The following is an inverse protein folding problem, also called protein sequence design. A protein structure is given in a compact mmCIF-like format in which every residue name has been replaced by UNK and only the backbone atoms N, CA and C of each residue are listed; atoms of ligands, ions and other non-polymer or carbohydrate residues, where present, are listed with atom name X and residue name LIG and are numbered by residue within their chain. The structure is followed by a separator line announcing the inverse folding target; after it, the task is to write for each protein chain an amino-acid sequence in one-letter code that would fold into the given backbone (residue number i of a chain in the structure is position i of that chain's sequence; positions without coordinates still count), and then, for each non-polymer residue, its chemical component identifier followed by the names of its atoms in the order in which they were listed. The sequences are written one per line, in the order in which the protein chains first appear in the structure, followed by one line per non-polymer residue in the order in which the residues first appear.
data_IF_425259893960
#
_entry.id   IF_425259893960
#
_cell.length_a   1.000
_cell.length_b   1.000
_cell.length_c   1.000
_cell.angle_alpha   90.00
_cell.angle_beta   90.00
_cell.angle_gamma   90.00
#
_symmetry.space_group_name_H-M   'P 1'
#
loop_
_entity.id
_entity.type
_entity.pdbx_description
1 polymer ?
#
# COMPACT_ATOMS: atom_id res chain seq x y z
N UNK A 1 -8.84 8.76 -3.31
CA UNK A 1 -10.12 9.90 -3.36
C UNK A 1 -11.63 9.16 -3.28
N UNK A 2 -12.15 8.12 -3.45
CA UNK A 2 -13.68 7.59 -2.35
C UNK A 2 -13.39 7.20 -1.35
N UNK A 3 -12.26 6.06 -1.07
CA UNK A 3 -12.23 6.12 0.49
C UNK A 3 -11.55 7.48 1.19
N UNK A 4 -11.03 7.88 0.99
CA UNK A 4 -10.93 9.50 1.82
C UNK A 4 -12.40 9.93 1.94
N UNK A 5 -12.95 10.34 1.29
CA UNK A 5 -14.68 10.91 1.12
C UNK A 5 -15.21 9.99 2.03
N UNK A 6 -15.66 8.43 1.80
CA UNK A 6 -16.00 7.62 2.92
C UNK A 6 -15.45 8.05 4.46
N UNK A 7 -14.43 8.24 4.28
CA UNK A 7 -13.92 8.38 5.66
C UNK A 7 -13.96 9.94 6.21
N UNK A 8 -14.78 10.49 5.76
CA UNK A 8 -15.42 11.56 5.76
C UNK A 8 -14.21 12.84 5.70
N UNK A 9 -12.72 12.49 4.99
CA UNK A 9 -12.07 13.82 4.85
C UNK A 9 -12.97 14.34 3.99
N UNK A 10 -12.46 16.32 4.04
CA UNK A 10 -13.40 17.24 3.29
C UNK A 10 -12.29 17.22 2.07
N UNK A 11 -13.53 18.20 1.13
CA UNK A 11 -12.45 18.26 -0.36
C UNK A 11 -10.80 18.71 -0.30
N UNK A 12 -10.36 19.59 0.45
CA UNK A 12 -9.17 20.18 0.64
C UNK A 12 -7.91 19.38 0.99
N UNK A 13 -8.41 18.29 2.45
CA UNK A 13 -7.70 17.14 2.63
C UNK A 13 -7.77 16.15 1.41
N UNK A 14 -8.71 15.99 1.02
CA UNK A 14 -8.86 15.10 -0.71
C UNK A 14 -7.77 15.31 -1.11
N UNK A 15 -7.64 16.84 -1.88
CA UNK A 15 -7.14 17.18 -2.80
C UNK A 15 -5.79 17.08 -2.48
N UNK A 16 -5.41 17.53 -1.38
CA UNK A 16 -4.07 17.80 -0.71
C UNK A 16 -3.47 15.92 -0.75
N UNK A 17 -4.30 15.26 0.31
CA UNK A 17 -3.69 13.74 -0.13
C UNK A 17 -3.32 12.78 -1.26
N UNK A 18 -4.32 13.60 -2.75
CA UNK A 18 -4.12 12.97 -3.72
C UNK A 18 -2.76 13.47 -4.53
N UNK A 19 -2.98 14.93 -4.58
CA UNK A 19 -1.70 15.74 -4.79
C UNK A 19 -0.25 15.34 -4.10
N UNK A 20 -0.56 15.32 -3.14
CA UNK A 20 1.09 14.93 -2.56
C UNK A 20 1.39 13.22 -2.69
N UNK A 21 0.05 11.76 -2.91
CA UNK A 21 0.20 10.21 -3.47
C UNK A 21 0.84 11.02 -5.06
N UNK A 22 0.50 11.24 -5.93
CA UNK A 22 1.38 11.84 -7.20
C UNK A 22 2.48 12.36 -7.57
N UNK A 23 2.13 13.58 -6.26
CA UNK A 23 3.32 14.62 -6.66
C UNK A 23 4.66 14.27 -5.67
N UNK A 24 4.25 13.96 -4.29
CA UNK A 24 5.57 14.20 -2.80
C UNK A 24 5.66 13.02 -2.79
N UNK A 25 5.57 11.84 -3.13
CA UNK A 25 6.09 10.41 -2.62
C UNK A 25 6.48 9.77 -4.07
N UNK A 26 6.95 8.53 -3.34
CA UNK A 26 7.71 7.74 -4.50
C UNK A 26 6.87 7.15 -5.45
N UNK A 27 5.39 7.35 -5.24
CA UNK A 27 4.39 6.82 -6.35
C UNK A 27 4.38 7.52 -7.13
N UNK A 28 4.44 8.74 -7.19
CA UNK A 28 4.51 9.67 -8.78
C UNK A 28 5.55 9.64 -9.50
N UNK A 29 7.14 9.33 -9.78
CA UNK A 29 7.95 8.57 -10.39
C UNK A 29 7.71 7.09 -10.76
N UNK A 30 7.44 6.59 -10.13
CA UNK A 30 7.46 4.90 -9.88
C UNK A 30 6.16 4.97 -11.62
N UNK A 31 5.15 5.88 -11.12
CA UNK A 31 4.07 5.27 -12.27
C UNK A 31 4.27 6.00 -13.61
N UNK A 32 5.04 6.87 -13.94
CA UNK A 32 5.78 7.10 -15.33
C UNK A 32 6.39 5.88 -15.97
N UNK A 33 6.55 5.25 -15.60
CA UNK A 33 7.57 4.00 -15.85
C UNK A 33 7.19 2.89 -15.58
N UNK A 34 5.28 2.62 -15.54
CA UNK A 34 4.59 1.54 -15.15
C UNK A 34 5.47 0.18 -14.33
N UNK A 35 5.58 0.65 -13.22
CA UNK A 35 6.57 -0.15 -12.12
C UNK A 35 4.96 -0.69 -11.09
N UNK A 36 5.26 -2.30 -11.51
CA UNK A 36 3.91 -3.01 -11.17
C UNK A 36 3.75 -2.99 -9.76
N UNK A 37 4.61 -2.04 -8.79
CA UNK A 37 4.20 -1.94 -7.14
C UNK A 37 3.33 -0.75 -7.19
N UNK A 38 3.27 0.37 -8.23
CA UNK A 38 2.02 1.23 -8.36
C UNK A 38 0.79 0.57 -8.61
N UNK A 39 0.93 -0.46 -9.93
CA UNK A 39 -0.50 -0.83 -9.51
C UNK A 39 -0.76 -2.21 -8.67
N UNK A 40 0.17 -2.87 -8.31
CA UNK A 40 0.04 -3.60 -6.67
C UNK A 40 -0.91 -2.54 -5.36
N UNK A 41 -0.45 -1.68 -5.32
CA UNK A 41 -0.68 -0.80 -4.49
C UNK A 41 -2.25 -0.09 -4.85
N UNK A 42 -2.43 0.15 -5.83
CA UNK A 42 -3.70 1.11 -6.65
C UNK A 42 -4.91 0.17 -6.06
N UNK A 43 -4.84 -1.52 -6.45
CA UNK A 43 -5.38 -2.55 -6.26
C UNK A 43 -5.82 -2.88 -4.95
N UNK A 44 -4.78 -2.76 -3.58
CA UNK A 44 -4.88 -3.12 -2.83
C UNK A 44 -5.42 -1.79 -2.46
N UNK A 45 -5.56 -0.86 -2.03
CA UNK A 45 -6.23 0.15 -1.64
C UNK A 45 -7.78 0.53 -2.41
N UNK A 46 -8.36 -0.26 -3.84
CA UNK A 46 -9.22 -0.41 -4.39
C UNK A 46 -10.08 -1.93 -3.15
N UNK A 47 -9.07 -2.86 -2.97
CA UNK A 47 -9.66 -4.07 -1.83
C UNK A 47 -10.18 -3.56 -1.14
N UNK A 48 -9.05 -2.63 -0.46
CA UNK A 48 -9.89 -2.22 1.25
C UNK A 48 -10.76 -1.34 0.94
N UNK A 49 -11.12 -0.56 -0.14
CA UNK A 49 -12.63 0.42 -0.06
C UNK A 49 -13.34 -0.64 -0.44
N UNK A 50 -13.89 -0.98 -1.12
CA UNK A 50 -14.57 -2.82 -1.65
C UNK A 50 -14.82 -3.35 -0.53
N UNK A 51 -13.85 -3.99 0.38
CA UNK A 51 -14.44 -4.39 1.87
C UNK A 51 -15.17 -3.17 2.69
N UNK A 52 -14.90 -2.12 2.86
CA UNK A 52 -15.41 -0.91 3.81
C UNK A 52 -17.04 -1.02 3.47
N UNK A 53 -16.79 -1.03 1.90
CA UNK A 53 -18.06 -1.14 1.51
C UNK A 53 -18.97 -2.14 1.21
N UNK A 54 -18.60 -3.33 1.46
CA UNK A 54 -19.18 -4.82 1.41
C UNK A 54 -19.48 -4.90 2.59
N UNK A 55 -18.81 -4.89 3.72
CA UNK A 55 -18.65 -5.44 5.33
C UNK A 55 -19.24 -4.27 6.20
N UNK A 56 -20.53 -3.22 5.46
CA UNK A 56 -21.04 -2.64 6.39
C UNK A 56 -22.26 -3.25 7.14
N UNK A 57 -22.82 -2.37 7.96
CA UNK A 57 -23.79 -3.28 9.08
C UNK A 57 -25.19 -3.84 8.00
N UNK A 58 -24.97 -5.22 8.16
CA UNK A 58 -26.36 -5.99 7.73
C UNK A 58 -27.60 -4.77 7.92
N UNK A 59 -28.63 -4.38 6.97
CA UNK A 59 -29.84 -4.09 7.17
C UNK A 59 -30.61 -5.13 8.37
N UNK A 60 -31.74 -4.54 9.04
CA UNK A 60 -32.70 -5.58 9.62
C UNK A 60 -33.02 -6.53 9.62
N UNK A 61 -32.80 -7.09 7.44
CA UNK A 61 -33.51 -8.16 7.67
C UNK A 61 -32.62 -9.00 7.43
N UNK A 62 -31.10 -8.97 7.99
CA UNK A 62 -29.94 -9.85 7.08
C UNK A 62 -29.74 -10.35 6.22
N UNK A 63 -30.33 -10.08 4.42
CA UNK A 63 -30.36 -9.87 3.72
C UNK A 63 -29.40 -9.01 3.44
N UNK A 64 -28.33 -9.72 2.45
CA UNK A 64 -27.26 -8.09 1.98
C UNK A 64 -27.63 -7.47 0.78
N UNK A 65 -27.56 -6.44 0.64
CA UNK A 65 -27.97 -5.51 -0.85
C UNK A 65 -27.17 -6.34 -2.13
N UNK A 66 -27.43 -6.40 -3.25
CA UNK A 66 -26.53 -7.18 -4.20
C UNK A 66 -25.46 -6.09 -4.79
N UNK A 67 -26.02 -4.60 -4.62
CA UNK A 67 -24.88 -3.76 -4.08
C UNK A 67 -23.21 -3.78 -3.10
N UNK A 68 -23.49 -4.62 -2.36
CA UNK A 68 -22.69 -5.09 -1.51
C UNK A 68 -21.82 -6.13 -1.83
N UNK A 69 -22.49 -7.25 -1.94
CA UNK A 69 -21.92 -8.50 -2.85
C UNK A 69 -20.87 -8.21 -4.11
N UNK A 70 -21.72 -7.07 -4.68
CA UNK A 70 -20.66 -6.72 -6.40
C UNK A 70 -19.54 -5.92 -5.53
N UNK A 71 -19.80 -5.19 -4.99
CA UNK A 71 -18.50 -4.27 -3.99
C UNK A 71 -17.19 -5.73 -3.03
N UNK A 72 -17.92 -6.57 -2.71
CA UNK A 72 -16.81 -7.93 -1.98
C UNK A 72 -16.42 -8.32 -3.28
N UNK A 73 -16.88 -8.73 -4.53
CA UNK A 73 -16.55 -9.64 -5.54
C UNK A 73 -15.51 -8.30 -5.75
N UNK A 74 -15.40 -7.06 -6.29
CA UNK A 74 -14.54 -6.31 -6.86
C UNK A 74 -13.47 -6.36 -6.04
N UNK A 75 -13.57 -6.09 -4.54
CA UNK A 75 -12.46 -6.41 -3.59
C UNK A 75 -11.58 -7.69 -3.84
N UNK A 76 -12.69 -8.91 -3.95
CA UNK A 76 -11.59 -9.93 -4.79
C UNK A 76 -10.94 -9.93 -5.35
N UNK A 77 -11.66 -9.47 -6.24
CA UNK A 77 -10.65 -9.15 -7.92
C UNK A 77 -9.20 -8.23 -7.59
N UNK A 78 -9.35 -7.42 -6.97
CA UNK A 78 -8.60 -6.52 -6.96
C UNK A 78 -7.90 -6.76 -5.57
N UNK A 79 -7.85 -7.45 -5.00
CA UNK A 79 -7.02 -8.51 -4.43
C UNK A 79 -6.05 -9.47 -4.63
N UNK A 80 -6.84 -10.51 -5.47
CA UNK A 80 -5.81 -10.79 -6.09
C UNK A 80 -5.18 -10.40 -7.45
N UNK A 81 -5.59 -9.10 -8.12
CA UNK A 81 -4.55 -8.63 -8.91
C UNK A 81 -3.94 -8.10 -8.15
N UNK A 82 -3.56 -7.19 -7.41
CA UNK A 82 -2.65 -6.62 -6.46
C UNK A 82 -1.39 -8.32 -5.83
N UNK A 83 -1.75 -9.23 -5.68
CA UNK A 83 -1.05 -9.91 -5.33
C UNK A 83 -0.49 -10.73 -6.50
N UNK A 84 -0.96 -10.38 -7.44
CA UNK A 84 -0.41 -10.93 -8.93
C UNK A 84 0.76 -10.47 -9.40
N UNK A 85 -0.01 -8.89 -9.15
CA UNK A 85 1.27 -7.95 -9.63
C UNK A 85 2.34 -8.00 -8.45
N UNK A 86 2.72 -8.11 -7.39
CA UNK A 86 3.60 -8.05 -6.47
C UNK A 86 3.19 -9.10 -5.23
N UNK A 87 3.08 -10.94 -5.55
CA UNK A 87 3.53 -11.56 -3.92
C UNK A 87 3.18 -10.76 -2.85
N UNK A 88 4.28 -9.84 -2.59
CA UNK A 88 4.72 -9.41 -1.13
C UNK A 88 3.58 -8.87 -0.99
N UNK A 89 2.95 -7.72 -1.43
CA UNK A 89 1.86 -7.33 -1.75
C UNK A 89 0.70 -7.80 -1.33
N UNK A 90 0.55 -9.20 -1.30
CA UNK A 90 -0.46 -9.92 -0.88
C UNK A 90 -0.20 -10.56 0.55
N UNK A 91 1.08 -10.37 1.54
CA UNK A 91 0.81 -9.88 2.83
C UNK A 91 0.25 -8.44 3.12
N UNK A 92 0.35 -7.25 2.58
CA UNK A 92 -0.17 -6.39 2.71
C UNK A 92 -1.95 -6.29 2.83
N UNK A 93 -2.43 -6.59 1.35
CA UNK A 93 -3.82 -7.10 0.95
C UNK A 93 -4.42 -7.96 1.97
N UNK A 94 -4.01 -8.87 2.90
CA UNK A 94 -4.38 -9.57 3.98
C UNK A 94 -4.56 -9.35 5.40
N UNK A 95 -3.53 -8.37 5.97
CA UNK A 95 -3.63 -7.52 6.89
C UNK A 95 -4.05 -6.56 6.93
N UNK A 96 -4.41 -5.16 5.67
CA UNK A 96 -5.13 -4.66 5.87
C UNK A 96 -6.64 -4.94 5.56
N UNK A 97 -7.20 -5.99 4.93
CA UNK A 97 -8.21 -6.64 5.33
C UNK A 97 -8.86 -7.23 6.54
N UNK A 98 -7.86 -7.88 7.17
CA UNK A 98 -7.82 -8.17 8.95
C UNK A 98 -8.67 -6.78 9.76
N UNK A 99 -7.39 -6.07 9.07
CA UNK A 99 -7.64 -4.93 10.15
C UNK A 99 -8.83 -4.22 9.58
N UNK A 100 -9.53 -4.43 8.48
CA UNK A 100 -10.83 -3.43 7.68
C UNK A 100 -11.89 -3.70 8.10
N UNK A 101 -12.19 -5.22 8.16
CA UNK A 101 -13.65 -6.16 8.34
C UNK A 101 -13.06 -6.94 9.75
N UNK A 102 -14.25 -6.63 10.52
CA UNK A 102 -14.56 -7.36 12.19
C UNK A 102 -14.18 -8.77 12.46
N UNK A 103 -13.87 -9.69 13.25
CA UNK A 103 -13.38 -11.17 13.14
C UNK A 103 -14.80 -11.94 13.04
N UNK A 104 -15.96 -10.97 13.22
CA UNK A 104 -17.26 -11.91 13.67
C UNK A 104 -17.99 -11.96 12.11
N UNK A 105 -17.45 -11.27 11.41
CA UNK A 105 -18.22 -10.74 9.73
C UNK A 105 -17.40 -11.76 8.87
N UNK A 106 -16.22 -12.31 9.30
CA UNK A 106 -15.49 -12.92 7.79
C UNK A 106 -16.30 -14.20 7.89
N UNK A 107 -17.18 -14.95 8.20
CA UNK A 107 -17.49 -16.25 7.51
C UNK A 107 -18.54 -15.53 6.49
N UNK A 108 -19.30 -14.34 6.51
CA UNK A 108 -20.14 -13.66 5.37
C UNK A 108 -19.39 -13.41 4.41
N UNK A 109 -18.04 -12.80 4.51
CA UNK A 109 -17.16 -11.68 3.49
C UNK A 109 -16.77 -12.77 2.49
N UNK A 110 -16.12 -13.48 3.51
CA UNK A 110 -14.85 -14.67 2.67
C UNK A 110 -15.15 -15.36 1.39
N UNK A 111 -16.19 -15.96 1.35
CA UNK A 111 -16.78 -16.33 -0.14
C UNK A 111 -16.95 -15.52 -1.39
N UNK A 112 -17.33 -14.47 -0.63
CA UNK A 112 -17.22 -13.00 -1.85
C UNK A 112 -15.97 -12.71 -2.73
N UNK A 113 -14.76 -12.90 -1.45
CA UNK A 113 -13.22 -12.57 -2.12
C UNK A 113 -12.70 -13.14 -2.52
N UNK A 114 -13.20 -14.94 -2.11
CA UNK A 114 -12.59 -15.94 -2.68
C UNK A 114 -13.13 -16.04 -4.33
N UNK A 115 -14.51 -16.12 -4.43
CA UNK A 115 -15.38 -15.90 -5.72
C UNK A 115 -14.94 -14.90 -6.78
N UNK A 116 -14.58 -13.23 -5.94
CA UNK A 116 -13.72 -11.91 -6.96
C UNK A 116 -12.54 -12.66 -7.26
N UNK A 117 -11.42 -13.04 -6.38
CA UNK A 117 -10.27 -13.34 -6.48
C UNK A 117 -9.76 -14.31 -7.88
N UNK A 118 -10.71 -15.49 -7.61
CA UNK A 118 -10.75 -16.76 -8.17
C UNK A 118 -10.34 -16.48 -9.91
N UNK A 119 -10.85 -15.86 -10.80
CA UNK A 119 -10.42 -15.32 -11.83
C UNK A 119 -8.88 -15.20 -11.92
N UNK A 120 -8.41 -14.64 -11.36
CA UNK A 120 -7.00 -13.77 -11.44
C UNK A 120 -5.97 -15.23 -10.70
N UNK A 121 -6.44 -16.05 -9.76
CA UNK A 121 -5.55 -16.85 -9.23
C UNK A 121 -5.43 -17.48 -9.87
N UNK A 122 -6.45 -18.41 -10.97
CA UNK A 122 -6.83 -19.06 -12.03
C UNK A 122 -5.55 -18.78 -13.25
N UNK A 123 -5.77 -17.33 -13.52
CA UNK A 123 -5.10 -17.05 -14.77
C UNK A 123 -3.63 -16.97 -13.84
N UNK A 124 -2.98 -16.52 -13.12
CA UNK A 124 -1.57 -16.65 -12.36
C UNK A 124 -1.12 -17.95 -12.22
N UNK A 125 -1.95 -19.24 -11.82
CA UNK A 125 -1.43 -20.30 -11.71
C UNK A 125 -1.17 -21.08 -12.85
N UNK A 126 -2.23 -20.13 -14.14
CA UNK A 126 -1.90 -21.05 -15.18
C UNK A 126 -1.01 -20.55 -16.07
N UNK A 127 -0.64 -19.22 -15.77
CA UNK A 127 0.99 -18.85 -16.45
C UNK A 127 2.25 -19.32 -16.00
N UNK A 128 1.90 -19.46 -14.66
CA UNK A 128 3.48 -19.75 -13.89
C UNK A 128 3.20 -21.51 -14.13
N UNK A 129 2.53 -22.08 -14.18
CA UNK A 129 2.35 -23.83 -14.60
C UNK A 129 2.55 -23.59 -16.59
N UNK A 130 2.31 -22.44 -17.27
CA UNK A 130 2.91 -22.80 -18.51
C UNK A 130 4.40 -22.44 -19.01
N UNK A 131 4.53 -21.41 -18.07
CA UNK A 131 6.22 -20.49 -18.01
C UNK A 131 7.27 -21.55 -17.31
N UNK A 132 6.89 -22.00 -15.90
CA UNK A 132 7.71 -22.67 -15.18
C UNK A 132 7.49 -24.37 -14.87
N UNK A 133 6.35 -24.71 -15.57
CA UNK A 133 6.44 -26.59 -15.28
C UNK A 133 5.39 -26.64 -14.07
N UNK A 134 4.51 -25.57 -13.24
CA UNK A 134 4.55 -25.70 -12.22
C UNK A 134 3.83 -24.00 -11.68
N UNK A 135 2.65 -24.45 -11.31
CA UNK A 135 1.56 -23.09 -10.67
C UNK A 135 2.23 -22.90 -9.12
N UNK A 136 2.80 -23.62 -8.55
CA UNK A 136 3.61 -22.43 -7.23
C UNK A 136 5.10 -22.68 -7.66
N UNK A 137 5.55 -22.81 -8.64
CA UNK A 137 6.91 -21.95 -9.14
C UNK A 137 6.13 -20.62 -9.99
N UNK A 138 7.47 -19.48 -9.35
CA UNK A 138 7.42 -18.36 -9.60
C UNK A 138 8.66 -17.89 -9.85
N UNK A 139 8.75 -16.78 -10.74
CA UNK A 139 10.24 -15.80 -11.67
C UNK A 139 11.43 -15.74 -10.70
N UNK A 140 11.16 -15.71 -9.32
CA UNK A 140 12.35 -15.78 -8.31
C UNK A 140 12.93 -17.26 -8.54
N UNK A 141 11.90 -18.19 -8.43
CA UNK A 141 13.23 -19.80 -8.20
C UNK A 141 13.97 -20.03 -9.63
N UNK A 142 13.49 -19.03 -10.74
CA UNK A 142 14.68 -19.42 -11.79
C UNK A 142 15.51 -18.39 -12.03
N UNK A 143 15.71 -17.22 -11.45
CA UNK A 143 16.55 -16.05 -11.34
C UNK A 143 18.11 -16.30 -12.06
N UNK A 144 18.56 -15.82 -12.67
CA UNK A 144 20.11 -16.15 -13.12
C UNK A 144 21.25 -15.40 -12.05
N UNK A 145 20.33 -14.07 -12.22
CA UNK A 145 21.49 -13.19 -11.09
C UNK A 145 21.41 -13.51 -9.87
N UNK A 146 20.91 -13.77 -9.14
CA UNK A 146 20.99 -13.57 -7.44
C UNK A 146 20.14 -14.53 -7.21
N UNK A 147 21.50 -15.36 -6.50
CA UNK A 147 20.81 -16.96 -6.34
C UNK A 147 20.87 -17.02 -5.06
N UNK A 148 20.56 -15.76 -3.78
CA UNK A 148 19.68 -15.96 -2.55
C UNK A 148 18.10 -15.18 -2.91
N UNK A 149 17.66 -15.09 -4.43
CA UNK A 149 16.36 -14.85 -4.90
C UNK A 149 15.60 -16.42 -5.26
N UNK A 150 16.59 -17.27 -5.38
CA UNK A 150 15.90 -18.60 -5.64
C UNK A 150 14.84 -19.20 -4.40
N UNK A 151 15.40 -19.01 -3.01
CA UNK A 151 15.10 -19.83 -1.95
C UNK A 151 14.76 -18.24 -1.15
N UNK A 152 13.20 -18.90 -0.68
CA UNK A 152 12.60 -17.60 -0.17
C UNK A 152 13.75 -17.42 1.64
N UNK A 153 14.36 -18.28 2.16
CA UNK A 153 14.47 -17.97 3.39
C UNK A 153 15.82 -17.20 2.98
N UNK A 154 16.55 -17.33 2.27
CA UNK A 154 17.69 -16.97 1.74
C UNK A 154 17.38 -15.39 1.40
N UNK A 155 16.07 -15.08 0.48
CA UNK A 155 15.27 -13.89 0.37
C UNK A 155 15.43 -12.75 1.21
N UNK A 156 14.83 -13.35 2.46
CA UNK A 156 14.42 -12.51 3.67
C UNK A 156 15.28 -13.00 4.79
N UNK A 157 17.12 -13.10 4.53
CA UNK A 157 17.91 -13.53 5.38
C UNK A 157 18.50 -11.83 5.97
N UNK A 158 18.16 -10.99 5.18
CA UNK A 158 18.70 -9.45 5.70
C UNK A 158 18.57 -8.94 7.47
N UNK A 159 19.03 -8.02 7.72
CA UNK A 159 19.19 -7.40 8.72
C UNK A 159 18.24 -6.78 8.95
N UNK A 160 16.72 -6.88 10.00
CA UNK A 160 15.60 -5.93 10.01
C UNK A 160 15.67 -4.78 10.18
N UNK A 161 16.88 -4.13 11.34
CA UNK A 161 17.14 -3.12 11.95
C UNK A 161 17.77 -2.02 10.82
N UNK A 162 18.59 -2.92 10.16
CA UNK A 162 19.09 -2.54 8.37
C UNK A 162 18.01 -2.04 7.80
N UNK A 163 17.24 -3.23 7.29
CA UNK A 163 16.04 -2.70 6.26
C UNK A 163 15.21 -1.66 6.65
N UNK A 164 14.79 -1.90 8.39
CA UNK A 164 14.06 -0.67 8.74
C UNK A 164 14.83 0.71 8.64
N UNK A 165 15.76 0.72 9.10
CA UNK A 165 16.78 2.23 8.68
C UNK A 165 16.48 2.51 7.38
N UNK A 166 16.87 1.67 6.19
CA UNK A 166 16.95 1.89 5.00
C UNK A 166 15.55 2.27 4.46
N UNK A 167 14.44 1.35 4.53
CA UNK A 167 13.50 1.91 4.21
C UNK A 167 12.77 3.04 4.84
N UNK A 168 12.39 2.90 5.92
CA UNK A 168 11.93 4.54 6.13
C UNK A 168 12.50 5.93 7.12
N UNK A 169 14.06 5.31 7.13
CA UNK A 169 14.88 6.42 7.97
C UNK A 169 15.92 6.90 6.83
N UNK A 170 17.08 7.55 7.34
CA UNK A 170 18.10 8.07 6.37
C UNK A 170 19.44 7.12 6.03
N UNK A 171 18.94 5.76 6.49
CA UNK A 171 20.03 3.92 5.75
C UNK A 171 20.24 4.23 4.23
N UNK A 172 20.87 3.27 3.85
CA UNK A 172 21.53 3.19 2.38
C UNK A 172 20.02 3.91 1.63
N UNK A 173 20.30 4.64 0.35
CA UNK A 173 19.70 4.50 -0.25
C UNK A 173 18.76 6.19 0.25
N UNK A 174 18.83 6.16 1.17
CA UNK A 174 17.85 6.85 1.90
C UNK A 174 16.50 6.99 1.84
N UNK A 175 15.55 6.33 2.69
CA UNK A 175 14.53 5.90 2.94
C UNK A 175 13.32 7.21 2.41
N UNK A 176 12.21 6.81 3.24
CA UNK A 176 11.15 7.91 3.44
C UNK A 176 11.36 9.09 3.99
N UNK A 177 12.13 8.84 5.44
CA UNK A 177 12.32 10.29 6.11
C UNK A 177 13.16 11.26 5.19
N UNK A 178 13.49 10.86 4.35
CA UNK A 178 14.52 11.58 3.67
C UNK A 178 13.57 12.00 1.88
N UNK A 179 13.04 11.27 1.18
CA UNK A 179 12.60 11.10 0.34
C UNK A 179 11.20 12.02 -0.03
N UNK A 180 10.52 10.98 0.98
CA UNK A 180 8.74 11.39 0.97
C UNK A 180 8.62 11.92 2.26
N UNK A 181 9.38 12.90 3.29
CA UNK A 181 8.79 12.92 4.61
C UNK A 181 7.68 13.54 5.14
N UNK A 182 7.05 14.21 3.53
CA UNK A 182 5.07 14.69 4.21
C UNK A 182 4.63 12.80 4.52
N UNK A 183 4.54 11.75 4.03
CA UNK A 183 4.36 10.49 4.12
C UNK A 183 3.99 10.19 5.18
N UNK A 184 5.42 10.62 6.34
CA UNK A 184 5.28 9.93 7.79
C UNK A 184 4.53 11.15 8.38
N UNK A 185 3.84 12.34 8.05
CA UNK A 185 2.65 12.75 8.39
C UNK A 185 1.48 11.61 8.22
N UNK A 186 1.37 10.76 6.83
CA UNK A 186 0.48 10.33 6.88
C UNK A 186 0.90 8.93 8.05
N UNK A 187 1.77 8.06 8.64
CA UNK A 187 1.96 7.27 9.42
C UNK A 187 0.93 8.13 10.41
N UNK A 188 1.45 9.05 10.77
CA UNK A 188 0.92 9.45 12.25
C UNK A 188 -1.04 10.36 11.75
N UNK A 189 -1.37 10.51 10.72
CA UNK A 189 -2.48 10.94 10.59
C UNK A 189 -3.16 9.29 10.45
N UNK A 190 -2.48 8.10 10.20
CA UNK A 190 -3.44 6.67 10.55
C UNK A 190 -3.55 6.46 12.27
N UNK A 191 -2.32 6.65 12.97
CA UNK A 191 -1.93 6.48 14.21
C UNK A 191 -3.16 7.12 15.23
N UNK A 192 -3.60 8.64 14.77
CA UNK A 192 -4.24 9.24 15.89
C UNK A 192 -5.39 8.78 15.18
N UNK A 193 -6.02 8.01 14.18
CA UNK A 193 -7.30 7.70 13.84
C UNK A 193 -7.78 6.58 14.76
N UNK A 194 -8.42 6.67 15.53
CA UNK A 194 -9.20 5.25 16.13
C UNK A 194 -9.84 4.35 15.31
N UNK A 195 -10.27 4.55 13.58
CA UNK A 195 -10.65 3.93 12.89
C UNK A 195 -9.42 3.59 11.78
N UNK A 196 -8.48 4.24 11.59
CA UNK A 196 -7.62 4.04 11.07
C UNK A 196 -6.15 3.03 11.23
N UNK A 197 -6.22 3.44 12.71
CA UNK A 197 -4.80 3.16 13.15
C UNK A 197 -4.74 1.41 13.29
N UNK A 198 -5.67 0.52 13.02
CA UNK A 198 -5.77 -1.10 13.20
C UNK A 198 -5.22 -0.79 11.63
N UNK A 199 -4.82 -0.14 10.52
CA UNK A 199 -4.11 -0.28 9.57
C UNK A 199 -2.63 -0.20 9.30
N UNK A 200 -1.85 0.34 10.53
CA UNK A 200 -0.57 0.31 10.70
C UNK A 200 -0.35 -1.02 11.29
N UNK A 201 -0.95 -1.61 12.01
CA UNK A 201 -1.27 -3.21 12.65
C UNK A 201 -1.14 -3.93 11.59
N UNK A 202 -2.23 -4.17 10.72
CA UNK A 202 -2.60 -4.91 9.29
C UNK A 202 -1.13 -4.87 8.71
N UNK A 203 -0.23 -3.46 8.60
CA UNK A 203 0.74 -3.15 7.55
C UNK A 203 1.67 -4.05 7.95
N UNK A 204 1.72 -4.19 9.48
CA UNK A 204 3.50 -4.43 10.11
C UNK A 204 4.07 -5.38 9.31
N UNK A 205 2.91 -6.35 9.27
CA UNK A 205 4.45 -8.07 8.98
C UNK A 205 4.86 -8.33 7.45
N UNK A 206 3.97 -7.40 6.88
CA UNK A 206 4.53 -7.01 5.41
C UNK A 206 6.12 -6.50 5.24
N UNK A 207 5.35 -4.99 6.31
CA UNK A 207 6.69 -3.92 6.47
C UNK A 207 7.72 -4.99 7.37
N UNK A 208 7.46 -5.53 8.14
CA UNK A 208 8.58 -6.35 9.26
C UNK A 208 9.42 -7.47 8.06
N UNK A 209 8.53 -8.25 7.36
CA UNK A 209 9.46 -9.01 6.27
C UNK A 209 9.61 -8.01 4.89
N UNK A 210 9.66 -7.42 4.55
CA UNK A 210 10.47 -6.11 3.91
C UNK A 210 11.48 -5.40 3.96
N UNK A 211 11.83 -5.37 5.46
CA UNK A 211 12.88 -4.74 6.19
C UNK A 211 14.08 -6.52 6.29
N UNK A 212 13.21 -7.71 5.96
CA UNK A 212 14.39 -8.71 6.06
C UNK A 212 14.87 -8.90 5.26
N UNK A 213 14.40 -8.41 4.01
CA UNK A 213 15.16 -8.71 2.16
C UNK A 213 16.76 -8.57 2.71
N UNK A 214 17.00 -9.15 1.98
CA UNK A 214 18.65 -8.93 1.65
C UNK A 214 18.77 -7.52 1.00
N UNK A 215 18.13 -7.11 -0.14
CA UNK A 215 18.43 -5.87 -0.76
C UNK A 215 16.91 -5.21 -0.44
N UNK A 216 17.06 -4.47 0.66
CA UNK A 216 15.54 -3.71 1.62
C UNK A 216 15.61 -2.84 0.63
N UNK A 217 16.28 -1.77 0.04
CA UNK A 217 16.80 -0.70 -0.77
C UNK A 217 15.96 -0.51 -2.37
N UNK A 218 15.87 -1.86 -3.30
CA UNK A 218 15.38 -2.38 -3.76
C UNK A 218 16.12 -3.11 -5.23
N UNK A 219 17.12 -3.66 -4.60
CA UNK A 219 18.18 -4.40 -5.24
C UNK A 219 19.50 -3.02 -6.27
N UNK A 220 19.99 -3.61 -7.00
CA UNK A 220 21.00 -2.35 -7.42
C UNK A 220 20.66 -1.62 -7.74
N UNK A 221 19.12 -0.98 -8.03
CA UNK A 221 18.56 0.14 -8.04
C UNK A 221 18.77 1.31 -6.71
N UNK A 222 18.61 0.24 -5.68
CA UNK A 222 18.26 1.43 -4.68
C UNK A 222 17.39 2.42 -4.50
N UNK A 223 16.54 2.24 -4.79
CA UNK A 223 15.14 2.95 -5.32
C UNK A 223 14.51 2.96 -4.38
N UNK A 224 14.29 2.16 -3.38
CA UNK A 224 13.22 2.20 -1.90
C UNK A 224 11.25 1.46 -3.20
N UNK A 225 11.56 1.11 -3.95
CA UNK A 225 10.20 0.90 -4.87
C UNK A 225 9.70 -0.34 -4.33
N UNK A 226 10.24 -0.95 -3.25
CA UNK A 226 9.80 -1.64 -2.12
C UNK A 226 8.20 -1.38 -1.49
N UNK A 227 8.07 0.04 -1.32
CA UNK A 227 7.55 0.51 -0.26
C UNK A 227 6.68 1.49 -1.16
N UNK A 228 6.54 1.25 -2.51
CA UNK A 228 5.16 2.05 -3.53
C UNK A 228 3.97 1.61 -2.90
N UNK A 229 3.74 0.70 -3.41
CA UNK A 229 2.48 -0.38 -2.52
C UNK A 229 1.71 0.15 -1.34
N UNK A 230 2.71 0.85 -0.32
CA UNK A 230 2.31 1.10 0.84
C UNK A 230 1.73 2.59 0.84
N UNK A 231 1.81 3.73 -0.32
CA UNK A 231 1.81 4.86 -0.38
C UNK A 231 0.13 5.57 -0.60
N UNK A 232 -0.40 4.36 -1.26
CA UNK A 232 -2.07 5.14 -0.94
C UNK A 232 -2.65 4.82 0.35
N UNK A 233 -2.23 4.12 1.24
CA UNK A 233 -2.75 3.71 2.79
C UNK A 233 -1.81 5.16 3.48
N UNK A 234 -1.03 5.35 3.35
CA UNK A 234 -0.26 6.85 4.15
C UNK A 234 -0.53 7.82 3.40
N UNK A 235 -1.19 8.17 2.12
CA UNK A 235 -1.96 9.12 1.57
C UNK A 235 -3.15 9.14 2.02
N UNK A 236 -4.00 8.15 2.58
CA UNK A 236 -5.50 8.26 3.46
C UNK A 236 -5.18 8.57 4.55
N UNK A 237 -4.35 8.37 5.26
CA UNK A 237 -3.38 8.94 6.49
C UNK A 237 -3.26 10.55 6.21
N UNK A 238 -2.75 10.87 5.55
CA UNK A 238 -2.70 11.99 5.01
C UNK A 238 -3.21 13.56 5.43
N UNK A 239 -4.79 12.56 4.45
CA UNK A 239 -6.29 13.16 4.40
C UNK A 239 -6.49 13.33 5.55
N UNK A 240 -6.71 12.19 6.55
CA UNK A 240 -6.87 12.38 7.75
C UNK A 240 -6.18 13.46 9.03
N UNK A 241 -4.90 13.21 8.62
CA UNK A 241 -3.96 14.66 9.07
C UNK A 241 -3.94 15.73 8.87
N UNK A 242 -4.64 16.16 7.39
CA UNK A 242 -4.97 17.19 7.15
C UNK A 242 -6.20 17.72 7.60
N UNK A 243 -7.46 17.02 7.95
CA UNK A 243 -8.65 17.38 7.85
C UNK A 243 -8.38 17.85 9.82
N UNK A 244 -7.89 16.98 10.00
CA UNK A 244 -7.78 17.21 11.92
C UNK A 244 -6.94 18.42 11.88
N UNK A 245 -5.84 18.75 11.42
CA UNK A 245 -5.41 19.38 12.20
C UNK A 245 -5.04 20.83 11.35
N UNK A 246 -5.78 21.42 10.00
CA UNK A 246 -6.18 22.32 9.17
C UNK A 246 -7.63 22.76 9.77
N UNK A 247 -7.94 22.03 10.13
CA UNK A 247 -9.49 22.15 10.65
C UNK A 247 -9.59 22.82 12.14
N UNK A 248 -8.18 23.28 12.98
CA UNK A 248 -8.61 24.01 14.23
C UNK A 248 -8.40 24.89 14.36
N UNK A 249 -9.16 26.03 14.65
CA UNK A 249 -9.09 27.50 14.77
C UNK A 249 -7.91 28.19 15.30
N UNK A 250 -7.70 29.27 14.95
CA UNK A 250 -6.31 29.73 15.02
C UNK A 250 -5.29 29.79 14.29
N UNK A 251 -4.83 28.32 14.38
CA UNK A 251 -3.05 27.88 13.49
C UNK A 251 -3.43 27.22 12.51
N UNK A 252 -4.63 26.70 11.81
CA UNK A 252 -5.07 26.31 10.69
C UNK A 252 -4.08 26.54 9.16
N UNK A 253 -3.85 27.58 9.23
CA UNK A 253 -3.32 28.40 8.20
C UNK A 253 -1.45 27.83 8.33
N UNK A 254 -0.94 27.71 9.69
CA UNK A 254 0.44 28.06 9.20
C UNK A 254 0.60 25.93 9.22
N UNK A 255 -0.45 25.12 9.70
CA UNK A 255 -0.07 23.99 9.45
C UNK A 255 -0.52 23.34 8.48
N UNK A 256 -1.10 24.33 7.58
CA UNK A 256 -1.88 23.83 5.75
C UNK A 256 -0.42 23.96 5.33
N UNK A 257 0.31 25.42 5.60
CA UNK A 257 1.45 25.86 4.93
C UNK A 257 3.11 25.08 5.27
N UNK A 258 2.76 24.86 6.71
CA UNK A 258 3.77 23.31 6.68
C UNK A 258 4.26 22.51 6.09
N UNK A 259 2.15 21.63 6.13
CA UNK A 259 2.64 20.79 5.01
C UNK A 259 2.89 20.58 3.93
N UNK A 260 2.04 21.75 2.88
CA UNK A 260 2.28 22.25 1.71
C UNK A 260 4.24 22.15 1.48
N UNK A 261 5.03 23.21 2.28
CA UNK A 261 5.88 22.92 2.11
C UNK A 261 6.71 21.94 2.21
N UNK A 262 5.90 20.51 3.07
CA UNK A 262 6.91 19.70 3.55
C UNK A 262 6.82 18.39 1.90
N UNK A 263 5.51 18.32 1.94
CA UNK A 263 5.04 18.05 0.22
C UNK A 263 5.65 18.52 -1.01
N UNK A 264 6.19 20.23 -0.96
CA UNK A 264 6.55 20.28 -2.07
C UNK A 264 8.54 20.35 -1.57
N UNK A 265 8.99 20.06 -0.31
CA UNK A 265 10.24 18.99 -0.72
C UNK A 265 10.21 17.61 -0.92
N UNK A 266 9.30 17.16 -0.73
CA UNK A 266 9.36 15.65 -0.80
C UNK A 266 9.33 15.47 -1.92
N UNK A 267 7.99 16.20 -2.88
CA UNK A 267 8.22 15.98 -4.36
C UNK A 267 9.59 16.29 -4.96
N UNK A 268 10.70 17.47 -4.47
CA UNK A 268 11.55 17.49 -4.86
C UNK A 268 13.22 17.09 -4.55
N UNK A 269 12.66 15.92 -3.49
CA UNK A 269 13.76 15.30 -3.00
C UNK A 269 13.21 13.59 -3.66
N UNK A 270 12.50 13.55 -3.62
CA UNK A 270 11.79 12.02 -4.58
C UNK A 270 11.99 12.05 -5.77
N UNK A 271 12.13 13.30 -6.50
CA UNK A 271 11.76 13.52 -7.90
C UNK A 271 13.10 13.59 -8.64
N UNK A 272 13.98 14.33 -7.77
CA UNK A 272 15.31 14.61 -8.36
C UNK A 272 16.37 13.06 -7.81
N UNK A 273 15.91 12.38 -6.81
CA UNK A 273 16.57 10.65 -6.40
C UNK A 273 16.18 10.27 -7.55
N UNK A 274 15.14 9.83 -7.97
CA UNK A 274 14.98 8.87 -9.08
C UNK A 274 15.00 9.53 -10.67
N UNK A 275 15.50 10.88 -10.81
CA UNK A 275 16.08 10.99 -12.21
C UNK A 275 17.19 11.00 -12.12
N UNK A 276 18.22 10.84 -11.01
CA UNK A 276 19.70 10.43 -10.44
C UNK A 276 19.71 9.24 -11.17
N UNK A 277 18.76 8.25 -10.68
CA UNK A 277 19.14 6.84 -10.58
C UNK A 277 18.70 6.51 -11.61
N UNK A 278 18.35 7.11 -12.97
CA UNK A 278 17.97 6.54 -13.89
C UNK A 278 18.70 7.64 -15.45
N UNK A 279 18.96 8.31 -14.81
CA UNK A 279 20.13 9.30 -16.32
C UNK A 279 21.33 9.14 -16.25
#
# INVERSE_FOLDING_TARGET
GLLLRRRGVGWGGRIFALLALGGASLWGPYSTVLFSHVSAGALAIWAVLGLEVGAGRPDEGGQWPALRRGALLAAGLAAGWAASADYLVGLLVLGLGAASVPPRRWPAVLPWLVLGAAPIVAATAAYHHAAFGSALSIGYDHHANFEFARERVTTFSGNPLVGLWSQWGAGQGAGVLVLAPVMLVGVAGLAVDRGARRWLWGALPWIVLLACHRTPTGGAGEDHRYLVPLMPVLAVGLGLAWQRWSGAQGRARWIAAALVALAVLSASLGWTHVLRAWG
#
